data_IF_308246541918
#
_entry.id   IF_308246541918
#
_cell.length_a   1.000
_cell.length_b   1.000
_cell.length_c   1.000
_cell.angle_alpha   90.00
_cell.angle_beta   90.00
_cell.angle_gamma   90.00
#
_symmetry.space_group_name_H-M   'P 1'
#
loop_
_entity.id
_entity.type
_entity.pdbx_description
1 polymer ?
#
# COMPACT_ATOMS: atom_id res chain seq x y z
N UNK A 1 -29.14 10.18 19.91
CA UNK A 1 -29.91 10.61 18.43
C UNK A 1 -29.02 10.06 17.56
N UNK A 2 -28.87 9.81 16.59
CA UNK A 2 -27.87 9.01 15.56
C UNK A 2 -28.06 9.82 14.26
N UNK A 3 -26.80 10.34 13.86
CA UNK A 3 -27.00 11.05 12.68
C UNK A 3 -25.67 10.64 11.98
N UNK A 4 -26.44 10.67 10.54
CA UNK A 4 -25.42 10.27 9.37
C UNK A 4 -25.00 11.44 8.64
N UNK A 5 -23.42 11.42 9.05
CA UNK A 5 -22.42 12.47 7.91
C UNK A 5 -22.55 12.15 6.86
N UNK A 6 -22.58 13.73 6.10
CA UNK A 6 -22.86 13.67 4.76
C UNK A 6 -21.19 13.82 4.26
N UNK A 7 -21.22 13.39 2.61
CA UNK A 7 -19.55 13.15 2.77
C UNK A 7 -18.38 12.10 3.54
N UNK A 8 -18.99 11.86 4.33
CA UNK A 8 -18.49 10.42 5.13
C UNK A 8 -17.27 9.21 4.54
N UNK A 9 -17.77 8.95 3.21
CA UNK A 9 -16.83 7.77 2.61
C UNK A 9 -15.70 8.47 1.66
N UNK A 10 -14.59 8.19 1.87
CA UNK A 10 -13.32 8.61 1.10
C UNK A 10 -12.19 7.14 0.92
N UNK A 11 -12.23 7.11 -0.25
CA UNK A 11 -11.30 5.77 -0.60
C UNK A 11 -9.58 6.97 -1.16
N UNK A 12 -8.79 5.97 -0.33
CA UNK A 12 -7.05 6.14 -0.79
C UNK A 12 -6.55 4.74 -1.15
N UNK A 13 -5.74 5.41 -2.50
CA UNK A 13 -5.42 4.26 -4.00
C UNK A 13 -4.15 4.96 -2.96
N UNK A 14 -3.12 3.60 -2.89
CA UNK A 14 -1.99 3.78 -2.71
C UNK A 14 -0.51 2.64 -3.19
N UNK A 15 0.18 2.30 -3.10
CA UNK A 15 1.37 1.60 -3.47
C UNK A 15 1.94 1.80 -2.07
N UNK A 16 2.28 0.44 -1.78
CA UNK A 16 3.31 0.04 -0.35
C UNK A 16 3.61 -1.77 -0.01
N UNK A 17 4.56 -1.84 0.43
CA UNK A 17 5.12 -3.13 0.83
C UNK A 17 3.77 -3.52 1.62
N UNK A 18 3.50 -5.27 1.64
CA UNK A 18 2.82 -5.33 2.47
C UNK A 18 2.60 -5.40 4.32
N UNK A 19 4.38 -5.65 4.16
CA UNK A 19 4.85 -5.83 5.73
C UNK A 19 4.77 -3.87 6.12
N UNK A 20 4.82 -3.02 5.26
CA UNK A 20 5.01 -1.50 5.55
C UNK A 20 3.55 -1.14 6.27
N UNK A 21 2.71 -1.78 5.12
CA UNK A 21 1.20 -1.32 5.64
C UNK A 21 0.97 -2.14 7.01
N UNK A 22 1.10 -3.16 7.39
CA UNK A 22 0.88 -3.93 8.05
C UNK A 22 1.56 -3.42 9.32
N UNK A 23 3.10 -2.84 9.58
CA UNK A 23 3.28 -2.33 10.70
C UNK A 23 2.78 -0.68 10.78
N UNK A 24 2.68 -0.41 9.55
CA UNK A 24 1.94 1.37 9.89
C UNK A 24 0.59 1.39 10.62
N UNK A 25 -0.20 0.53 9.90
CA UNK A 25 -1.61 0.19 10.73
C UNK A 25 -1.53 -0.44 12.04
N UNK A 26 -0.62 -1.22 12.73
CA UNK A 26 -0.54 -1.45 14.31
C UNK A 26 0.05 -0.64 14.40
N UNK A 27 1.47 0.00 14.22
CA UNK A 27 1.92 1.16 14.98
C UNK A 27 1.02 2.57 15.18
N UNK A 28 0.38 2.93 14.31
CA UNK A 28 -0.13 4.29 14.27
C UNK A 28 -1.69 4.39 13.86
N UNK A 29 -2.72 4.74 15.24
CA UNK A 29 -4.04 5.11 14.70
C UNK A 29 -4.20 6.23 14.01
N UNK A 30 -5.66 5.93 13.03
CA UNK A 30 -6.28 7.39 12.62
C UNK A 30 -6.92 7.82 13.68
N UNK A 31 -6.59 9.23 13.78
CA UNK A 31 -7.11 10.01 14.23
C UNK A 31 -8.10 10.42 13.72
N UNK A 32 -9.82 10.49 13.88
CA UNK A 32 -10.72 11.39 14.14
C UNK A 32 -10.98 12.54 14.99
N UNK A 33 -11.33 13.71 14.00
CA UNK A 33 -11.85 14.98 15.14
C UNK A 33 -12.87 15.13 15.11
N UNK A 34 -13.80 15.73 15.98
CA UNK A 34 -15.26 16.36 15.67
C UNK A 34 -15.05 17.73 16.24
N UNK A 35 -15.31 18.37 15.10
CA UNK A 35 -15.34 19.87 15.25
C UNK A 35 -16.97 20.55 15.60
N UNK A 36 -17.18 21.70 16.67
CA UNK A 36 -18.07 22.22 16.32
C UNK A 36 -17.60 23.41 15.21
N UNK A 37 -18.26 23.62 14.41
CA UNK A 37 -18.67 24.74 13.20
C UNK A 37 -19.94 25.83 13.41
N UNK A 38 -19.65 26.79 13.39
CA UNK A 38 -21.12 28.11 13.44
C UNK A 38 -20.50 29.03 12.39
N UNK A 39 -21.42 29.31 11.86
CA UNK A 39 -21.36 31.18 11.29
C UNK A 39 -20.71 31.81 12.05
N UNK A 40 -20.70 32.06 13.60
CA UNK A 40 -21.01 33.37 13.77
C UNK A 40 -19.00 33.40 15.00
N UNK A 41 -19.24 31.87 15.31
CA UNK A 41 -17.90 31.41 16.24
C UNK A 41 -16.68 31.07 15.39
N UNK A 42 -15.94 30.19 16.07
CA UNK A 42 -14.30 29.87 15.39
C UNK A 42 -14.77 28.72 15.96
N UNK A 43 -14.47 27.34 14.79
CA UNK A 43 -14.67 26.25 14.67
C UNK A 43 -14.00 25.74 16.41
N UNK A 44 -14.62 24.88 17.37
CA UNK A 44 -14.12 24.46 18.37
C UNK A 44 -13.86 23.21 18.17
N UNK A 45 -12.63 22.59 18.40
CA UNK A 45 -12.30 20.87 18.26
C UNK A 45 -13.09 20.32 19.91
N UNK A 46 -13.94 19.97 19.61
CA UNK A 46 -14.78 18.91 20.83
C UNK A 46 -14.32 17.63 21.77
N UNK A 47 -13.94 16.70 20.63
CA UNK A 47 -12.70 15.27 20.59
C UNK A 47 -12.23 15.11 20.02
N UNK A 48 -11.94 13.59 20.03
CA UNK A 48 -10.81 12.91 19.17
C UNK A 48 -11.28 11.30 19.46
N UNK A 49 -11.27 10.83 18.25
CA UNK A 49 -11.97 9.38 18.25
C UNK A 49 -10.40 8.10 17.87
N UNK A 50 -9.83 7.69 18.24
CA UNK A 50 -8.63 6.67 17.54
C UNK A 50 -9.29 5.22 17.08
N UNK A 51 -9.47 5.23 15.66
CA UNK A 51 -9.68 4.21 15.00
C UNK A 51 -8.36 3.20 14.52
N UNK A 52 -8.05 2.54 15.09
CA UNK A 52 -7.06 1.32 15.26
C UNK A 52 -7.24 0.16 13.71
N UNK A 53 -6.32 1.10 12.82
CA UNK A 53 -6.78 0.26 11.03
C UNK A 53 -6.25 -0.80 11.14
N UNK A 54 -5.26 -1.45 12.28
CA UNK A 54 -5.02 -2.99 12.01
C UNK A 54 -5.95 -3.76 12.43
N UNK A 55 -7.49 -3.53 12.96
CA UNK A 55 -8.07 -4.33 13.04
C UNK A 55 -9.17 -5.34 11.49
N UNK A 56 -8.97 -4.75 10.97
CA UNK A 56 -9.10 -4.87 8.91
C UNK A 56 -8.73 -5.80 8.50
N UNK A 57 -6.86 -6.31 9.22
CA UNK A 57 -6.04 -6.98 8.76
C UNK A 57 -6.24 -8.24 9.42
N UNK A 58 -6.97 -8.73 10.29
CA UNK A 58 -7.47 -9.85 10.88
C UNK A 58 -9.08 -10.34 10.18
N UNK A 59 -9.73 -9.35 9.70
CA UNK A 59 -10.54 -9.70 8.99
C UNK A 59 -10.39 -11.17 7.63
N UNK A 60 -11.69 -11.84 7.57
CA UNK A 60 -12.07 -12.92 6.21
C UNK A 60 -11.43 -11.73 5.08
N UNK A 61 -10.59 -12.55 4.40
CA UNK A 61 -10.28 -12.21 2.68
C UNK A 61 -11.04 -12.59 2.15
N UNK A 62 -12.36 -11.76 1.30
CA UNK A 62 -12.75 -12.39 0.32
C UNK A 62 -12.05 -11.97 -0.77
N UNK A 63 -12.64 -12.81 -1.69
CA UNK A 63 -11.99 -12.39 -3.29
C UNK A 63 -12.63 -11.81 -4.30
N UNK A 64 -12.39 -10.81 -5.66
CA UNK A 64 -13.44 -10.32 -6.41
C UNK A 64 -12.84 -9.87 -7.04
N UNK A 65 -13.35 -9.02 -8.66
CA UNK A 65 -12.82 -9.50 -9.34
C UNK A 65 -12.85 -7.71 -10.03
N UNK A 66 -11.49 -7.33 -9.92
CA UNK A 66 -10.94 -6.02 -10.45
C UNK A 66 -11.97 -5.46 -11.24
N UNK A 67 -11.34 -3.84 -12.12
CA UNK A 67 -12.18 -3.83 -13.17
C UNK A 67 -11.31 -4.01 -14.14
N UNK A 68 -10.18 -4.61 -14.52
CA UNK A 68 -9.53 -5.06 -15.36
C UNK A 68 -9.32 -6.89 -15.27
N UNK A 69 -10.23 -7.31 -14.64
CA UNK A 69 -10.69 -9.00 -14.54
C UNK A 69 -9.08 -9.51 -13.86
N UNK A 70 -8.50 -8.59 -13.30
CA UNK A 70 -7.83 -8.81 -12.20
C UNK A 70 -8.23 -9.49 -11.03
N UNK A 71 -7.43 -10.24 -10.19
CA UNK A 71 -8.26 -11.06 -9.35
C UNK A 71 -7.38 -9.94 -7.93
N UNK A 72 -8.51 -9.89 -6.90
CA UNK A 72 -8.21 -8.92 -5.99
C UNK A 72 -8.61 -9.65 -4.69
N UNK A 73 -8.54 -8.97 -3.41
CA UNK A 73 -8.85 -9.24 -2.30
C UNK A 73 -9.38 -8.04 -1.22
N UNK A 74 -10.06 -8.33 -0.77
CA UNK A 74 -10.98 -7.71 0.17
C UNK A 74 -11.60 -8.39 1.65
N UNK A 75 -11.15 -7.02 2.30
CA UNK A 75 -11.39 -6.86 3.51
C UNK A 75 -11.87 -6.07 4.19
N UNK A 76 -12.80 -6.25 5.56
CA UNK A 76 -14.06 -5.16 5.67
C UNK A 76 -14.33 -5.44 7.35
N UNK A 77 -14.07 -4.28 8.06
CA UNK A 77 -14.39 -3.89 9.44
C UNK A 77 -15.51 -3.12 9.86
N UNK A 78 -16.08 -2.91 10.73
CA UNK A 78 -17.20 -1.96 11.15
C UNK A 78 -17.28 -1.85 12.56
N UNK A 79 -17.10 -1.15 13.28
CA UNK A 79 -17.07 -0.57 15.03
C UNK A 79 -17.54 0.63 15.21
N UNK A 80 -18.44 0.65 16.46
CA UNK A 80 -18.35 1.91 17.23
C UNK A 80 -17.51 2.13 17.96
N UNK A 81 -16.75 3.32 17.80
CA UNK A 81 -15.81 3.49 19.09
C UNK A 81 -16.27 5.03 19.56
N UNK A 82 -15.79 5.84 21.05
CA UNK A 82 -15.96 6.77 21.83
C UNK A 82 -15.02 7.75 20.78
N UNK A 83 -15.72 9.23 20.97
CA UNK A 83 -15.08 10.26 21.22
C UNK A 83 -14.65 10.92 22.49
N UNK A 84 -13.49 10.72 22.85
CA UNK A 84 -12.86 11.64 23.88
C UNK A 84 -13.03 13.17 24.04
N UNK A 85 -13.04 14.20 24.80
CA UNK A 85 -12.88 15.28 25.26
C UNK A 85 -11.61 15.80 24.72
N UNK A 86 -11.53 16.38 23.50
CA UNK A 86 -10.18 17.02 23.68
C UNK A 86 -9.91 17.97 24.66
N UNK A 87 -10.60 18.97 25.17
CA UNK A 87 -10.70 19.91 26.46
C UNK A 87 -11.05 19.01 28.03
N UNK A 88 -10.48 19.51 29.24
CA UNK A 88 -11.37 18.88 30.52
C UNK A 88 -10.78 17.16 30.48
N UNK A 89 -12.04 16.89 31.59
CA UNK A 89 -11.66 15.30 32.12
C UNK A 89 -11.75 14.93 30.93
N UNK A 90 -10.82 13.38 30.31
CA UNK A 90 -10.84 12.67 29.66
C UNK A 90 -12.80 11.62 29.35
N UNK A 91 -13.55 12.45 29.20
CA UNK A 91 -14.94 11.63 29.39
C UNK A 91 -15.23 11.71 27.72
N UNK A 92 -16.23 10.46 27.61
CA UNK A 92 -16.44 10.25 26.67
C UNK A 92 -17.96 11.52 26.26
N UNK A 93 -17.84 11.71 25.09
CA UNK A 93 -18.78 12.93 24.57
C UNK A 93 -19.68 12.27 23.28
N UNK A 94 -19.26 11.09 22.59
CA UNK A 94 -19.66 11.03 21.61
C UNK A 94 -19.59 9.26 21.21
N UNK A 95 -20.41 8.76 20.28
CA UNK A 95 -20.28 7.45 19.59
C UNK A 95 -19.40 7.80 18.08
N UNK A 96 -18.22 7.07 17.35
CA UNK A 96 -18.50 7.05 16.49
C UNK A 96 -18.55 5.81 15.80
N UNK A 97 -19.60 5.40 14.70
CA UNK A 97 -19.77 4.34 13.66
C UNK A 97 -19.23 4.79 12.52
N UNK A 98 -18.52 3.54 12.24
CA UNK A 98 -17.31 3.57 10.97
C UNK A 98 -17.14 2.17 10.52
N UNK A 99 -17.11 2.28 9.03
CA UNK A 99 -16.32 0.86 8.20
C UNK A 99 -15.55 1.64 7.62
N UNK A 100 -14.48 -0.13 7.46
CA UNK A 100 -12.97 0.42 6.45
C UNK A 100 -12.85 -0.40 5.69
N UNK A 101 -12.41 -0.54 4.64
CA UNK A 101 -12.43 -1.79 3.54
C UNK A 101 -10.88 -1.10 3.32
N UNK A 102 -10.68 -2.54 3.25
CA UNK A 102 -9.33 -2.42 2.48
C UNK A 102 -9.21 -3.87 1.29
N UNK A 103 -8.35 -3.21 0.16
CA UNK A 103 -8.48 -3.55 -1.06
C UNK A 103 -7.01 -3.84 -1.64
N UNK A 104 -6.58 -4.84 -1.67
CA UNK A 104 -5.44 -5.81 -2.33
C UNK A 104 -5.19 -5.89 -3.52
N UNK A 105 -4.98 -5.33 -4.54
CA UNK A 105 -5.22 -5.51 -6.07
C UNK A 105 -3.48 -5.64 -6.44
N UNK A 106 -2.72 -6.51 -5.45
CA UNK A 106 -1.69 -7.34 -5.95
C UNK A 106 -0.43 -6.58 -6.38
N UNK A 107 0.22 -6.54 -7.20
CA UNK A 107 1.38 -6.15 -7.37
C UNK A 107 1.76 -4.65 -8.54
N UNK A 108 2.28 -3.35 -7.99
CA UNK A 108 1.85 -2.35 -8.57
C UNK A 108 2.41 -3.02 -10.24
N UNK A 109 1.89 -2.30 -11.30
CA UNK A 109 2.26 -1.88 -12.21
C UNK A 109 2.95 -1.14 -12.69
N UNK A 110 4.08 -0.82 -12.94
CA UNK A 110 5.25 0.05 -13.29
C UNK A 110 4.42 1.44 -14.01
N UNK A 111 3.70 1.49 -14.60
CA UNK A 111 3.36 2.64 -15.69
C UNK A 111 2.54 3.83 -15.16
N UNK A 112 2.04 3.31 -13.75
CA UNK A 112 0.65 3.82 -13.23
C UNK A 112 1.04 4.82 -11.98
N UNK A 113 1.77 4.94 -11.30
CA UNK A 113 2.31 5.66 -10.25
C UNK A 113 2.58 7.28 -10.53
N UNK A 114 0.88 7.69 -10.42
CA UNK A 114 0.89 9.32 -10.53
C UNK A 114 1.04 9.56 -9.72
N UNK A 115 1.89 9.94 -8.70
CA UNK A 115 1.67 10.98 -7.36
C UNK A 115 1.16 12.27 -7.63
N UNK A 116 0.12 11.85 -6.55
CA UNK A 116 -0.69 12.83 -6.57
C UNK A 116 -0.05 14.16 -6.02
N UNK A 117 -0.52 15.52 -6.32
CA UNK A 117 -0.26 17.29 -5.93
C UNK A 117 -0.01 17.29 -4.62
N UNK A 118 -0.83 16.37 -3.84
CA UNK A 118 -1.22 16.75 -2.44
C UNK A 118 0.01 16.64 -2.04
N UNK A 119 0.89 15.57 -2.53
CA UNK A 119 2.18 15.42 -1.69
C UNK A 119 2.99 16.18 -1.88
N UNK A 120 2.90 17.47 -2.65
CA UNK A 120 4.06 18.23 -2.64
C UNK A 120 4.37 19.08 -1.59
N UNK A 121 3.42 19.40 -0.91
CA UNK A 121 3.57 20.68 0.47
C UNK A 121 4.55 20.10 1.77
N UNK A 122 5.54 20.32 1.61
CA UNK A 122 6.70 20.50 2.44
C UNK A 122 8.01 20.95 1.84
N UNK A 123 8.15 22.76 1.86
CA UNK A 123 9.58 22.97 2.02
C UNK A 123 10.80 22.15 1.04
N UNK A 124 10.74 22.78 -0.20
CA UNK A 124 12.07 23.09 -0.95
C UNK A 124 12.63 24.48 -0.12
N UNK A 125 13.59 23.98 0.88
CA UNK A 125 14.36 24.84 1.73
C UNK A 125 15.26 24.56 2.52
N UNK A 126 15.72 23.52 3.41
CA UNK A 126 17.22 24.11 4.14
C UNK A 126 18.59 22.78 3.88
N UNK A 127 19.18 23.60 2.67
CA UNK A 127 20.96 23.87 2.49
C UNK A 127 21.42 23.76 3.86
N UNK A 128 21.52 23.02 4.58
CA UNK A 128 23.39 22.54 4.89
C UNK A 128 23.41 22.10 6.29
N UNK A 129 24.25 20.98 6.66
CA UNK A 129 25.34 20.55 7.68
C UNK A 129 25.21 19.30 8.50
N UNK A 130 25.36 18.61 8.57
CA UNK A 130 27.13 18.02 8.69
C UNK A 130 27.31 16.77 8.50
N UNK A 131 28.52 15.95 8.76
CA UNK A 131 29.16 15.03 7.75
C UNK A 131 29.17 13.35 7.96
N UNK A 132 29.29 12.63 7.08
CA UNK A 132 29.96 11.39 7.72
C UNK A 132 30.47 11.45 6.59
N UNK A 133 32.31 11.54 7.18
CA UNK A 133 33.48 10.52 6.71
C UNK A 133 33.20 8.96 6.90
N UNK A 134 33.38 7.97 5.98
CA UNK A 134 34.01 6.63 5.61
C UNK A 134 34.76 6.45 4.06
N UNK A 135 35.54 5.76 3.99
CA UNK A 135 36.05 5.50 2.71
C UNK A 135 35.59 4.85 1.57
N UNK A 136 35.65 5.71 0.42
CA UNK A 136 35.39 4.96 -0.92
C UNK A 136 36.33 3.50 -1.15
N UNK A 137 35.98 2.53 -0.53
CA UNK A 137 36.88 1.12 -1.18
C UNK A 137 36.11 1.31 -2.71
N UNK A 138 36.55 1.57 -3.89
CA UNK A 138 36.87 1.83 -5.41
C UNK A 138 36.73 0.30 -5.38
N UNK A 139 36.02 -0.53 -4.89
CA UNK A 139 35.29 -1.98 -5.94
C UNK A 139 35.06 -1.88 -6.87
N UNK A 140 35.89 -2.60 -8.02
CA UNK A 140 35.53 -2.46 -9.02
C UNK A 140 33.67 -2.78 -9.71
N UNK A 141 33.47 -1.85 -10.96
CA UNK A 141 32.12 -2.16 -10.75
C UNK A 141 31.22 -3.63 -11.35
N UNK A 142 32.24 -4.26 -11.59
CA UNK A 142 32.39 -5.82 -11.71
C UNK A 142 32.20 -6.62 -10.84
N UNK A 143 32.97 -6.41 -9.37
CA UNK A 143 33.00 -7.32 -8.56
C UNK A 143 31.81 -6.98 -7.39
N UNK A 144 30.86 -6.24 -7.48
CA UNK A 144 30.19 -6.15 -6.85
C UNK A 144 28.71 -7.08 -6.66
N UNK A 145 28.11 -7.78 -5.37
CA UNK A 145 27.48 -8.62 -5.20
C UNK A 145 26.35 -9.05 -6.31
N UNK A 146 25.48 -7.88 -6.43
CA UNK A 146 24.60 -7.01 -7.81
C UNK A 146 24.91 -7.77 -9.01
N UNK A 147 26.12 -7.57 -9.44
CA UNK A 147 26.75 -7.86 -11.04
C UNK A 147 26.71 -9.29 -10.93
N UNK A 148 27.40 -9.86 -9.87
CA UNK A 148 27.35 -11.54 -9.82
C UNK A 148 25.97 -12.13 -9.71
N UNK A 149 25.26 -11.56 -9.06
CA UNK A 149 23.47 -11.69 -9.21
C UNK A 149 23.45 -11.92 -10.45
N UNK A 150 22.90 -10.72 -10.95
CA UNK A 150 22.56 -10.19 -12.37
C UNK A 150 23.08 -11.42 -13.51
N UNK A 151 24.95 -11.52 -13.48
CA UNK A 151 24.90 -12.65 -14.47
C UNK A 151 24.67 -13.90 -14.42
N UNK A 152 24.57 -14.54 -12.87
CA UNK A 152 24.00 -15.97 -12.66
C UNK A 152 22.02 -15.90 -13.54
N UNK A 153 21.49 -15.00 -13.07
CA UNK A 153 19.98 -14.40 -13.46
C UNK A 153 20.49 -14.80 -15.30
N UNK A 154 21.05 -14.15 -16.01
CA UNK A 154 21.33 -14.31 -17.42
C UNK A 154 21.70 -15.65 -17.80
N UNK A 155 22.59 -16.08 -16.59
CA UNK A 155 23.03 -17.74 -17.15
C UNK A 155 21.59 -18.81 -17.29
N UNK A 156 20.97 -18.48 -15.92
CA UNK A 156 19.96 -19.03 -15.60
C UNK A 156 19.05 -18.86 -16.65
N UNK A 157 18.59 -17.72 -17.75
CA UNK A 157 17.73 -17.51 -18.74
C UNK A 157 18.15 -18.40 -19.92
N UNK A 158 19.31 -18.02 -20.05
CA UNK A 158 19.71 -18.86 -21.37
C UNK A 158 19.51 -20.32 -21.20
N UNK A 159 19.93 -20.97 -20.42
CA UNK A 159 19.68 -22.22 -19.85
C UNK A 159 18.23 -22.36 -20.57
N UNK A 160 17.15 -21.54 -19.99
CA UNK A 160 16.07 -22.39 -19.27
C UNK A 160 15.27 -22.17 -20.80
N UNK A 161 15.93 -20.89 -21.95
CA UNK A 161 15.46 -20.73 -23.19
C UNK A 161 16.11 -21.75 -23.89
N UNK A 162 16.90 -22.18 -23.93
CA UNK A 162 17.59 -23.37 -24.84
C UNK A 162 16.39 -24.75 -24.54
N UNK A 163 16.31 -25.14 -23.38
CA UNK A 163 15.22 -26.12 -22.79
C UNK A 163 14.19 -26.00 -23.55
N UNK A 164 13.50 -24.73 -23.56
CA UNK A 164 12.32 -24.41 -24.54
C UNK A 164 12.09 -24.88 -25.66
N UNK A 165 13.34 -24.49 -26.14
CA UNK A 165 13.52 -24.03 -27.98
C UNK A 165 13.68 -25.38 -28.24
N UNK A 166 14.47 -26.32 -27.16
CA UNK A 166 14.41 -27.38 -27.80
C UNK A 166 13.28 -28.85 -27.61
N UNK A 167 12.49 -28.31 -26.71
CA UNK A 167 11.08 -29.12 -26.51
C UNK A 167 10.12 -28.22 -27.73
N UNK A 168 10.40 -27.42 -27.75
CA UNK A 168 9.21 -26.63 -28.87
C UNK A 168 9.53 -27.64 -30.53
N UNK A 169 10.81 -27.72 -30.88
CA UNK A 169 11.34 -28.10 -31.91
C UNK A 169 11.02 -29.69 -31.99
N UNK A 170 11.12 -30.55 -30.62
CA UNK A 170 10.50 -31.54 -30.40
C UNK A 170 9.13 -31.93 -30.88
N UNK A 171 8.34 -31.05 -30.35
CA UNK A 171 6.82 -31.40 -30.71
C UNK A 171 6.49 -30.56 -32.27
N UNK A 172 7.37 -29.79 -32.46
CA UNK A 172 7.02 -29.07 -33.99
C UNK A 172 7.43 -30.66 -34.59
N UNK A 173 8.14 -31.04 -34.62
CA UNK A 173 8.75 -31.98 -35.50
C UNK A 173 7.68 -33.32 -35.70
N UNK A 174 7.06 -33.40 -34.25
CA UNK A 174 6.46 -34.29 -34.28
C UNK A 174 5.07 -34.17 -34.74
N UNK A 175 4.71 -32.86 -34.57
CA UNK A 175 3.16 -32.34 -35.03
C UNK A 175 3.23 -32.44 -37.22
N UNK A 176 4.76 -32.39 -37.20
CA UNK A 176 4.74 -32.46 -38.89
C UNK A 176 4.84 -33.65 -39.37
N UNK A 177 5.53 -34.93 -38.57
CA UNK A 177 5.75 -36.20 -38.51
C UNK A 177 3.86 -36.71 -38.81
N UNK A 178 3.46 -36.45 -37.72
CA UNK A 178 1.57 -36.97 -37.56
C UNK A 178 0.81 -36.47 -38.98
N UNK A 179 1.17 -35.30 -39.40
CA UNK A 179 0.75 -34.68 -40.59
C UNK A 179 1.15 -35.14 -42.09
N UNK A 180 2.45 -36.29 -41.70
CA UNK A 180 2.99 -36.90 -43.10
C UNK A 180 2.35 -38.38 -43.12
N UNK A 181 1.46 -38.70 -42.24
CA UNK A 181 1.02 -40.08 -42.07
C UNK A 181 -0.02 -40.24 -42.87
#
# INVERSE_FOLDING_TARGET
MEVFLPQSYCAFDFATMPHQLQDTFCRLPLLVELWHKDKTTKDLLLGVARLQLSKVLSMEKTRFLGGNGEQCWRQTFSETIPFTAAQGPSNKIADLSYIVTLEDFGLVKMHEVLVSDSARCLGADELLSIPKVHPEVQTEPRETLEYKTALELEMWKELQEDLFENQLKKKELAHMQALAE
#
